data_IF_861790672079
#
_entry.id   IF_861790672079
#
_cell.length_a   1.000
_cell.length_b   1.000
_cell.length_c   1.000
_cell.angle_alpha   90.00
_cell.angle_beta   90.00
_cell.angle_gamma   90.00
#
_symmetry.space_group_name_H-M   'P 1'
#
loop_
_entity.id
_entity.type
_entity.pdbx_description
1 polymer ?
#
# COMPACT_ATOMS: atom_id res chain seq x y z
N UNK A 1 -4.17 14.02 -4.88
CA UNK A 1 -4.36 12.76 -4.00
C UNK A 1 -5.36 11.93 -3.30
N UNK A 2 -6.62 13.16 -3.29
CA UNK A 2 -7.82 12.58 -2.96
C UNK A 2 -9.05 11.55 -3.50
N UNK A 3 -8.74 11.52 -5.32
CA UNK A 3 -9.30 11.02 -5.74
C UNK A 3 -8.83 9.77 -5.73
N UNK A 4 -7.23 9.06 -6.02
CA UNK A 4 -7.45 7.29 -5.65
C UNK A 4 -7.54 6.97 -4.41
N UNK A 5 -7.35 8.03 -3.28
CA UNK A 5 -7.11 7.67 -1.90
C UNK A 5 -8.41 7.67 -1.09
N UNK A 6 -9.58 7.87 -1.57
CA UNK A 6 -10.70 8.57 -0.94
C UNK A 6 -11.77 8.60 -1.54
N UNK A 7 -11.93 9.44 -3.13
CA UNK A 7 -13.33 9.44 -3.40
C UNK A 7 -13.70 8.13 -4.03
N UNK A 8 -12.76 7.73 -4.64
CA UNK A 8 -13.17 6.09 -5.40
C UNK A 8 -13.26 5.37 -4.74
N UNK A 9 -12.18 4.88 -3.43
CA UNK A 9 -12.23 3.97 -2.34
C UNK A 9 -13.88 4.47 -1.86
N UNK A 10 -14.31 5.39 -1.38
CA UNK A 10 -15.74 5.49 -0.81
C UNK A 10 -16.88 5.40 -1.77
N UNK A 11 -16.56 5.59 -3.28
CA UNK A 11 -17.83 5.35 -4.00
C UNK A 11 -18.20 3.47 -4.02
N UNK A 12 -16.80 3.02 -4.28
CA UNK A 12 -16.58 1.76 -4.30
C UNK A 12 -17.14 0.86 -3.14
N UNK A 13 -16.64 0.94 -2.06
CA UNK A 13 -17.47 0.54 -0.64
C UNK A 13 -19.01 0.88 -0.70
N UNK A 14 -19.42 1.74 -0.95
CA UNK A 14 -20.64 2.28 -1.15
C UNK A 14 -21.78 1.73 -1.44
N UNK A 15 -21.21 1.09 -2.91
CA UNK A 15 -21.50 0.32 -3.75
C UNK A 15 -21.77 -1.28 -3.17
N UNK A 16 -20.58 -1.38 -3.03
CA UNK A 16 -20.79 -2.53 -2.15
C UNK A 16 -20.96 -2.92 -0.99
N UNK A 17 -21.33 -2.51 -0.57
CA UNK A 17 -22.35 -2.02 0.62
C UNK A 17 -23.59 -1.65 0.81
N UNK A 18 -24.10 -1.31 -0.35
CA UNK A 18 -25.10 -0.94 -0.97
C UNK A 18 -25.79 0.62 -0.03
N UNK A 19 -25.05 1.05 0.40
CA UNK A 19 -25.27 2.56 1.03
C UNK A 19 -25.39 3.37 0.28
N UNK A 20 -25.75 3.37 -0.75
CA UNK A 20 -26.43 4.55 -1.81
C UNK A 20 -27.45 4.80 -1.63
N UNK A 21 -27.81 6.02 -1.94
CA UNK A 21 -29.28 5.90 -1.73
C UNK A 21 -30.23 5.80 -2.99
N UNK A 22 -31.23 4.74 -3.00
CA UNK A 22 -32.03 4.36 -3.67
C UNK A 22 -32.83 5.65 -4.50
N UNK A 23 -33.11 5.67 -5.48
CA UNK A 23 -34.30 6.69 -6.01
C UNK A 23 -35.55 6.34 -6.15
N UNK A 24 -36.56 6.70 -6.61
CA UNK A 24 -37.80 6.29 -6.07
C UNK A 24 -38.05 5.55 -7.68
N UNK A 25 -38.23 3.72 -7.54
CA UNK A 25 -38.48 2.70 -8.12
C UNK A 25 -37.40 1.91 -7.97
N UNK A 26 -36.21 2.35 -7.62
CA UNK A 26 -35.27 1.37 -7.18
C UNK A 26 -35.21 0.21 -6.43
N UNK A 27 -35.05 -0.46 -6.25
CA UNK A 27 -34.95 -2.20 -5.86
C UNK A 27 -33.61 -2.49 -5.12
N UNK A 28 -32.86 -2.24 -3.86
CA UNK A 28 -31.59 -2.44 -3.52
C UNK A 28 -31.45 -3.92 -3.37
N UNK A 29 -32.50 -4.76 -3.68
CA UNK A 29 -32.04 -6.41 -3.14
C UNK A 29 -32.09 -6.92 -4.51
N UNK A 30 -32.04 -5.92 -5.55
CA UNK A 30 -31.27 -5.83 -6.99
C UNK A 30 -30.06 -6.40 -7.17
N UNK A 31 -29.22 -5.28 -6.08
CA UNK A 31 -28.22 -5.18 -6.22
C UNK A 31 -27.35 -6.44 -5.87
N UNK A 32 -26.98 -7.03 -7.04
CA UNK A 32 -26.10 -8.03 -7.05
C UNK A 32 -24.75 -7.39 -6.95
N UNK A 33 -24.23 -6.52 -6.95
CA UNK A 33 -23.03 -6.10 -6.65
C UNK A 33 -22.68 -5.51 -5.17
N UNK A 34 -24.03 -5.29 -4.20
CA UNK A 34 -23.47 -5.07 -3.05
C UNK A 34 -23.61 -6.51 -2.03
N UNK A 35 -22.05 -6.72 -2.12
CA UNK A 35 -21.83 -8.50 -1.74
C UNK A 35 -21.15 -8.53 -0.25
N UNK A 36 -21.10 -6.97 0.31
CA UNK A 36 -20.66 -6.50 1.31
C UNK A 36 -21.72 -5.94 2.92
N UNK A 37 -22.96 -6.04 1.88
CA UNK A 37 -24.41 -5.14 2.42
C UNK A 37 -24.21 -5.73 4.06
N UNK A 38 -24.21 -7.53 4.27
CA UNK A 38 -24.58 -8.10 5.18
C UNK A 38 -23.35 -7.31 6.54
N UNK A 39 -24.05 -6.92 7.68
CA UNK A 39 -23.01 -7.06 8.80
C UNK A 39 -21.93 -8.10 8.93
N UNK A 40 -22.41 -9.37 9.46
CA UNK A 40 -21.33 -10.48 9.29
C UNK A 40 -20.53 -11.02 8.14
N UNK A 41 -20.79 -10.34 6.88
CA UNK A 41 -19.88 -10.81 5.94
C UNK A 41 -18.88 -9.56 5.74
N UNK A 42 -19.75 -7.85 5.93
CA UNK A 42 -18.31 -7.42 6.45
C UNK A 42 -17.41 -7.47 7.75
N UNK A 43 -17.70 -7.84 8.70
CA UNK A 43 -17.22 -8.32 10.05
C UNK A 43 -16.11 -9.28 9.47
N UNK A 44 -16.54 -10.28 8.89
CA UNK A 44 -15.57 -11.65 8.68
C UNK A 44 -14.83 -10.83 7.59
N UNK A 45 -15.17 -10.16 6.30
CA UNK A 45 -14.29 -9.39 5.24
C UNK A 45 -13.31 -8.37 6.03
N UNK A 46 -13.60 -7.31 7.00
CA UNK A 46 -12.46 -6.58 7.86
C UNK A 46 -11.87 -7.60 8.42
N UNK A 47 -12.11 -8.54 9.07
CA UNK A 47 -11.06 -9.25 10.06
C UNK A 47 -10.03 -10.08 8.83
N UNK A 48 -10.62 -10.60 7.85
CA UNK A 48 -9.79 -10.85 6.95
C UNK A 48 -8.70 -10.05 6.38
N UNK A 49 -8.91 -8.63 6.00
CA UNK A 49 -8.38 -7.46 6.01
C UNK A 49 -6.99 -7.59 7.12
N UNK A 50 -7.46 -7.23 8.11
CA UNK A 50 -6.70 -7.26 9.48
C UNK A 50 -5.64 -8.39 9.56
N UNK A 51 -6.60 -9.83 9.06
CA UNK A 51 -5.14 -10.44 8.77
C UNK A 51 -4.21 -10.53 7.93
N UNK A 52 -4.92 -10.78 6.46
CA UNK A 52 -3.41 -9.75 5.93
C UNK A 52 -2.10 -9.11 6.24
N UNK A 53 -2.32 -8.71 7.24
CA UNK A 53 -1.14 -7.22 7.93
C UNK A 53 0.08 -8.18 7.90
N UNK A 54 -0.10 -9.16 8.61
CA UNK A 54 0.87 -10.48 8.94
C UNK A 54 2.16 -10.76 7.54
N UNK A 55 1.16 -10.59 6.10
CA UNK A 55 2.00 -10.86 4.37
C UNK A 55 2.19 -9.53 4.06
N UNK A 56 1.93 -8.22 4.52
CA UNK A 56 2.32 -6.80 4.02
C UNK A 56 3.75 -6.78 4.84
N UNK A 57 5.00 -6.74 4.00
CA UNK A 57 6.10 -6.20 4.41
C UNK A 57 5.68 -5.18 4.89
N UNK A 58 7.25 -5.00 6.18
CA UNK A 58 7.03 -4.36 7.22
C UNK A 58 6.98 -2.74 6.23
N UNK A 59 8.15 -2.82 5.27
CA UNK A 59 8.03 -1.45 4.16
C UNK A 59 6.75 -0.48 3.97
N UNK A 60 5.49 -1.23 3.90
CA UNK A 60 4.40 -0.71 3.79
C UNK A 60 4.38 -0.10 5.08
N UNK A 61 4.95 0.94 5.65
CA UNK A 61 4.19 1.62 7.07
C UNK A 61 2.90 1.93 7.69
N UNK A 62 1.90 1.24 7.01
CA UNK A 62 0.64 1.71 7.56
C UNK A 62 0.10 0.49 6.50
N UNK A 63 -0.19 -0.65 7.07
CA UNK A 63 -0.83 -1.96 6.69
C UNK A 63 -1.95 -1.52 7.38
N UNK A 64 -3.47 -1.74 6.53
CA UNK A 64 -5.16 -1.94 6.35
C UNK A 64 -5.13 -2.35 7.69
N UNK A 65 -5.94 -1.61 8.37
CA UNK A 65 -6.40 -1.98 9.94
C UNK A 65 -7.88 -2.40 9.75
N UNK A 66 -8.09 -3.13 10.29
CA UNK A 66 -9.78 -3.82 10.16
C UNK A 66 -10.99 -2.64 9.70
N UNK A 67 -11.12 -2.82 8.13
CA UNK A 67 -11.92 -1.53 7.75
C UNK A 67 -13.52 -1.90 8.63
N UNK A 68 -14.05 -2.78 8.96
CA UNK A 68 -15.48 -2.87 9.68
C UNK A 68 -15.36 -1.91 11.30
N UNK A 69 -13.88 -1.88 11.71
CA UNK A 69 -13.68 -0.92 12.73
C UNK A 69 -13.39 0.36 12.65
N UNK A 70 -12.68 0.59 11.61
CA UNK A 70 -11.81 1.78 11.71
C UNK A 70 -11.82 2.68 10.22
N UNK A 71 -12.91 2.20 9.46
CA UNK A 71 -13.02 3.07 7.88
C UNK A 71 -13.45 4.55 8.40
N UNK A 72 -14.26 4.31 9.49
CA UNK A 72 -15.07 5.83 9.66
C UNK A 72 -14.58 6.89 10.39
N UNK A 73 -13.12 6.11 11.83
CA UNK A 73 -12.70 6.49 12.48
C UNK A 73 -11.32 6.95 12.45
N UNK A 74 -10.87 7.72 11.17
CA UNK A 74 -9.29 8.10 10.56
C UNK A 74 -8.85 6.74 9.77
N UNK A 75 -9.45 6.20 9.39
CA UNK A 75 -8.72 5.49 7.88
C UNK A 75 -7.38 6.22 6.92
N UNK A 76 -6.70 5.82 6.93
CA UNK A 76 -5.25 6.93 5.97
C UNK A 76 -5.34 6.57 5.10
N UNK A 77 -4.89 7.37 4.37
CA UNK A 77 -4.90 7.61 2.67
C UNK A 77 -4.38 6.27 2.03
N UNK A 78 -2.92 5.81 2.99
CA UNK A 78 -2.01 4.78 2.50
C UNK A 78 -2.86 3.35 2.64
N UNK A 79 -3.77 3.63 3.64
CA UNK A 79 -4.82 2.28 4.36
C UNK A 79 -5.50 1.86 3.23
N UNK A 80 -6.11 2.80 2.70
CA UNK A 80 -7.02 2.80 1.22
C UNK A 80 -6.44 2.52 -0.18
N UNK A 81 -5.06 2.71 -0.30
CA UNK A 81 -4.39 2.77 -1.45
C UNK A 81 -4.23 0.67 -1.31
N UNK A 82 -3.75 0.34 -0.82
CA UNK A 82 -3.26 -1.04 -0.24
C UNK A 82 -4.48 -1.90 -0.20
N UNK A 83 -5.48 -1.30 0.92
CA UNK A 83 -6.60 -2.30 0.97
C UNK A 83 -7.48 -2.30 -0.29
N UNK A 84 -7.78 -1.01 -1.36
CA UNK A 84 -8.60 -0.91 -2.19
C UNK A 84 -7.92 -1.49 -3.73
N UNK A 85 -6.25 -1.52 -3.74
CA UNK A 85 -6.00 -1.46 -4.97
C UNK A 85 -4.76 -2.96 -4.82
N UNK A 86 -4.57 -3.46 -3.60
CA UNK A 86 -3.64 -4.49 -3.29
C UNK A 86 -4.51 -5.49 -3.21
N UNK A 87 -5.56 -5.32 -1.72
CA UNK A 87 -6.07 -6.66 -0.98
C UNK A 87 -7.51 -6.88 -1.62
N UNK A 88 -8.46 -5.70 -1.86
CA UNK A 88 -9.85 -6.28 -2.83
C UNK A 88 -9.24 -7.08 -4.00
N UNK A 89 -8.91 -6.75 -4.90
CA UNK A 89 -8.93 -7.83 -6.52
C UNK A 89 -8.47 -9.34 -6.10
N UNK A 90 -7.70 -9.52 -4.77
CA UNK A 90 -7.87 -10.97 -4.55
C UNK A 90 -9.16 -11.04 -3.64
N UNK A 91 -9.74 -10.60 -2.96
CA UNK A 91 -10.46 -11.25 -1.37
C UNK A 91 -11.80 -10.76 -2.59
N UNK A 92 -12.42 -9.64 -3.33
CA UNK A 92 -13.63 -9.96 -3.84
C UNK A 92 -13.79 -10.73 -5.03
N UNK A 93 -12.80 -11.67 -5.23
CA UNK A 93 -12.82 -12.95 -6.25
C UNK A 93 -13.78 -14.51 -5.64
N UNK A 94 -14.83 -14.38 -6.42
CA UNK A 94 -15.71 -15.91 -6.12
C UNK A 94 -16.52 -14.91 -4.94
N UNK A 95 -16.49 -13.95 -4.70
CA UNK A 95 -17.86 -13.19 -3.74
C UNK A 95 -18.50 -11.92 -4.97
N UNK A 96 -17.80 -11.07 -5.30
CA UNK A 96 -18.50 -9.72 -6.44
C UNK A 96 -18.30 -10.96 -7.99
N UNK A 97 -19.82 -10.56 -8.57
CA UNK A 97 -20.00 -11.17 -9.86
C UNK A 97 -18.98 -10.72 -10.63
N UNK A 98 -18.31 -11.51 -12.21
CA UNK A 98 -17.64 -11.25 -12.37
C UNK A 98 -17.49 -10.24 -13.47
N UNK A 99 -18.86 -9.77 -14.01
CA UNK A 99 -19.04 -8.10 -14.60
C UNK A 99 -18.16 -6.94 -13.98
N UNK A 100 -18.77 -6.93 -12.82
CA UNK A 100 -18.08 -6.21 -11.91
C UNK A 100 -16.83 -6.24 -11.63
N UNK A 101 -16.43 -7.36 -11.27
CA UNK A 101 -14.89 -7.89 -11.09
C UNK A 101 -13.80 -6.90 -12.15
N UNK A 102 -13.93 -8.09 -13.06
CA UNK A 102 -13.61 -7.29 -14.57
C UNK A 102 -13.63 -5.47 -14.86
N UNK A 103 -14.52 -5.08 -14.30
CA UNK A 103 -14.38 -3.69 -14.19
C UNK A 103 -13.46 -2.92 -13.01
N UNK A 104 -13.64 -3.86 -12.16
CA UNK A 104 -12.60 -3.52 -11.34
C UNK A 104 -11.37 -3.67 -11.04
N UNK A 105 -11.30 -5.02 -12.37
CA UNK A 105 -9.82 -5.14 -12.38
C UNK A 105 -8.81 -3.68 -13.60
N UNK A 106 -9.77 -3.88 -14.26
CA UNK A 106 -9.51 -2.43 -15.20
C UNK A 106 -8.99 -1.59 -14.42
N UNK A 107 -9.86 -0.79 -13.38
CA UNK A 107 -9.26 0.45 -12.74
C UNK A 107 -7.83 0.02 -11.97
N UNK A 108 -7.92 -1.26 -11.27
CA UNK A 108 -6.75 -1.45 -10.58
C UNK A 108 -5.58 -1.16 -11.63
N UNK A 109 -6.00 -2.04 -12.62
CA UNK A 109 -4.60 -1.79 -13.69
C UNK A 109 -4.10 -0.45 -14.25
N UNK A 110 -5.05 0.44 -14.36
CA UNK A 110 -5.34 1.80 -14.70
C UNK A 110 -4.40 2.32 -13.53
N UNK A 111 -5.00 2.35 -12.15
CA UNK A 111 -4.22 3.36 -11.34
C UNK A 111 -2.71 2.40 -11.10
N UNK A 112 -2.47 1.01 -11.34
CA UNK A 112 -1.68 0.61 -11.15
C UNK A 112 -0.25 1.58 -12.16
N UNK A 113 -0.88 1.63 -13.77
CA UNK A 113 -0.63 2.10 -14.52
C UNK A 113 0.02 3.64 -14.31
N UNK A 114 -0.82 4.63 -13.63
CA UNK A 114 -0.36 5.77 -12.99
C UNK A 114 0.51 5.92 -12.89
N UNK A 115 0.39 4.54 -11.19
CA UNK A 115 1.66 4.52 -10.49
C UNK A 115 2.65 4.21 -11.06
N UNK A 116 2.86 3.48 -12.26
CA UNK A 116 4.28 2.55 -12.59
C UNK A 116 4.98 3.29 -13.53
N UNK A 117 5.99 3.12 -13.03
CA UNK A 117 7.40 3.33 -14.01
C UNK A 117 8.19 3.88 -15.46
N UNK A 118 6.92 4.27 -15.99
CA UNK A 118 7.27 5.20 -17.23
C UNK A 118 8.16 6.17 -16.77
N UNK A 119 8.41 6.93 -15.89
CA UNK A 119 9.28 7.91 -15.01
C UNK A 119 10.74 7.42 -15.04
N UNK A 120 10.52 6.29 -14.49
CA UNK A 120 12.08 5.59 -14.71
C UNK A 120 12.73 5.05 -16.03
N UNK A 121 11.66 4.78 -17.50
CA UNK A 121 12.44 4.08 -18.31
C UNK A 121 12.60 5.43 -18.76
N UNK A 122 11.70 6.73 -19.18
CA UNK A 122 12.43 7.74 -19.54
C UNK A 122 13.09 8.88 -19.00
N UNK A 123 12.93 9.15 -17.77
CA UNK A 123 14.13 10.52 -17.16
C UNK A 123 15.28 9.56 -16.12
N UNK A 124 15.03 8.10 -16.02
CA UNK A 124 16.27 7.38 -14.60
C UNK A 124 17.02 6.59 -15.83
N UNK A 125 16.37 6.72 -16.68
CA UNK A 125 16.43 5.17 -18.14
C UNK A 125 17.76 3.87 -17.65
N UNK A 126 17.39 3.78 -16.35
CA UNK A 126 17.98 2.45 -15.40
C UNK A 126 19.34 2.74 -15.21
N UNK A 127 20.25 4.18 -15.56
CA UNK A 127 21.29 4.59 -15.10
C UNK A 127 21.43 5.02 -13.23
N UNK A 128 22.53 4.14 -13.17
CA UNK A 128 22.93 4.38 -11.43
C UNK A 128 23.43 5.81 -11.17
N UNK A 129 23.76 6.74 -12.29
CA UNK A 129 24.55 8.24 -11.76
C UNK A 129 22.84 8.96 -12.21
N UNK A 130 21.88 8.51 -12.60
CA UNK A 130 20.29 9.13 -12.39
C UNK A 130 19.34 8.89 -11.08
N UNK A 131 20.15 8.02 -10.69
CA UNK A 131 19.02 7.84 -9.33
C UNK A 131 18.49 8.86 -8.49
N UNK A 132 19.24 9.72 -8.29
CA UNK A 132 18.95 11.51 -7.62
C UNK A 132 18.03 11.84 -8.61
N UNK A 133 17.39 11.26 -9.60
CA UNK A 133 16.28 12.39 -10.48
C UNK A 133 14.76 11.44 -9.93
N UNK A 134 15.15 10.23 -9.12
CA UNK A 134 13.70 9.44 -8.34
C UNK A 134 13.46 10.00 -7.27
N UNK A 135 12.72 10.02 -5.82
CA UNK A 135 12.74 9.70 -4.66
C UNK A 135 12.80 8.63 -4.13
N UNK A 136 13.69 8.27 -3.10
CA UNK A 136 14.15 6.65 -2.94
C UNK A 136 12.86 6.22 -2.98
N UNK A 137 11.10 6.76 -2.15
CA UNK A 137 10.22 6.09 -2.16
C UNK A 137 9.43 5.73 -2.93
N UNK A 138 10.04 6.26 -4.56
CA UNK A 138 9.03 6.41 -6.24
C UNK A 138 10.32 5.40 -6.49
N UNK A 139 11.48 5.47 -6.37
CA UNK A 139 12.17 4.01 -6.94
C UNK A 139 12.00 2.83 -6.18
N UNK A 140 11.76 2.71 -5.25
CA UNK A 140 11.70 0.97 -3.91
C UNK A 140 10.63 0.88 -4.60
N UNK A 141 9.11 1.97 -4.94
CA UNK A 141 7.92 1.10 -4.95
C UNK A 141 7.88 0.62 -6.49
N UNK A 142 8.36 0.89 -7.43
CA UNK A 142 8.74 0.64 -8.68
C UNK A 142 9.45 -0.89 -9.28
N UNK A 143 10.48 -1.08 -8.35
CA UNK A 143 11.58 -2.29 -8.23
C UNK A 143 11.13 -3.55 -7.33
N UNK A 144 10.19 -2.97 -6.48
CA UNK A 144 9.85 -4.30 -5.95
C UNK A 144 9.23 -4.98 -6.04
N UNK A 145 8.26 -5.35 -6.96
CA UNK A 145 8.03 -6.24 -7.24
C UNK A 145 8.81 -7.61 -8.05
N UNK A 146 9.61 -6.59 -8.79
CA UNK A 146 10.62 -7.67 -9.31
C UNK A 146 11.81 -8.19 -8.69
N UNK A 147 12.38 -6.86 -8.36
CA UNK A 147 13.75 -7.55 -7.17
C UNK A 147 13.38 -8.55 -6.31
N UNK A 148 12.03 -8.62 -5.73
CA UNK A 148 11.05 -9.71 -4.78
C UNK A 148 11.51 -10.75 -5.04
N UNK A 149 11.41 -11.13 -6.58
CA UNK A 149 11.61 -12.34 -7.19
C UNK A 149 12.61 -12.86 -7.03
N UNK A 150 13.72 -12.00 -7.42
CA UNK A 150 15.23 -11.91 -8.19
C UNK A 150 16.23 -12.04 -7.00
N UNK A 151 16.13 -11.33 -5.82
CA UNK A 151 16.58 -10.93 -5.08
C UNK A 151 15.99 -11.50 -3.17
N UNK A 152 15.24 -11.58 -3.36
CA UNK A 152 14.22 -11.30 -2.02
C UNK A 152 13.71 -9.50 -1.55
N UNK A 153 13.20 -9.92 -1.12
CA UNK A 153 13.04 -7.90 -0.36
C UNK A 153 14.23 -7.16 0.03
N UNK A 154 13.63 -5.86 -0.85
CA UNK A 154 14.97 -5.03 -1.01
C UNK A 154 15.03 -4.30 0.44
N UNK A 155 14.46 -4.49 1.33
CA UNK A 155 14.51 -4.22 2.72
C UNK A 155 15.65 -4.97 3.43
N UNK A 156 15.50 -6.34 3.19
CA UNK A 156 16.65 -7.14 3.59
C UNK A 156 18.38 -6.61 3.43
N UNK A 157 18.24 -6.47 2.42
CA UNK A 157 19.51 -5.93 1.45
C UNK A 157 20.18 -4.98 1.60
N UNK A 158 19.24 -3.65 1.39
CA UNK A 158 20.04 -2.35 1.70
C UNK A 158 19.33 -1.64 2.96
N UNK A 159 17.90 -1.84 3.64
CA UNK A 159 17.38 -1.09 4.59
C UNK A 159 17.96 -1.30 5.76
N UNK A 160 17.83 -2.81 5.98
CA UNK A 160 18.63 -3.68 7.06
C UNK A 160 19.91 -3.37 7.19
N UNK A 161 20.73 -3.34 6.32
CA UNK A 161 22.33 -3.52 6.40
C UNK A 161 22.55 -2.30 6.94
N UNK A 162 21.77 -0.56 6.42
CA UNK A 162 21.44 0.74 6.63
C UNK A 162 21.44 0.89 8.15
N UNK A 163 20.26 0.14 8.47
CA UNK A 163 19.46 0.49 9.84
C UNK A 163 20.70 -0.58 10.90
N UNK A 164 20.97 -1.65 10.56
CA UNK A 164 22.12 -1.77 11.44
C UNK A 164 23.19 -1.00 11.50
N UNK A 165 23.94 -0.68 10.38
CA UNK A 165 24.94 0.08 10.31
C UNK A 165 24.45 1.89 11.33
N UNK A 166 23.40 2.29 10.70
CA UNK A 166 23.12 3.66 11.95
C UNK A 166 22.79 3.07 13.50
N UNK A 167 22.29 1.71 14.07
CA UNK A 167 22.70 1.21 14.89
C UNK A 167 23.69 0.94 15.96
N UNK A 168 24.92 0.63 14.95
CA UNK A 168 26.33 0.51 15.30
C UNK A 168 26.66 2.26 15.75
N UNK A 169 26.53 2.66 14.84
CA UNK A 169 27.35 3.92 14.28
C UNK A 169 26.78 5.16 15.72
N UNK A 170 25.26 4.80 15.75
CA UNK A 170 24.64 5.65 16.72
C UNK A 170 25.29 4.92 18.44
N UNK A 171 25.83 3.87 18.79
CA UNK A 171 26.08 3.10 19.99
C UNK A 171 26.99 4.32 20.02
N UNK A 172 28.39 4.51 19.38
CA UNK A 172 29.35 5.16 19.31
C UNK A 172 29.30 6.99 19.53
N UNK A 173 27.91 7.38 19.61
CA UNK A 173 27.89 8.77 19.69
C UNK A 173 27.44 8.63 20.88
N UNK A 174 28.17 8.63 22.20
CA UNK A 174 28.13 8.37 23.70
C UNK A 174 28.31 10.17 24.67
N UNK A 175 29.06 10.85 23.84
CA UNK A 175 29.71 12.09 24.64
C UNK A 175 28.93 13.20 23.74
N UNK A 176 28.16 13.93 24.87
CA UNK A 176 27.32 15.12 24.59
C UNK A 176 27.92 16.29 24.04
N UNK A 177 29.16 16.76 24.22
CA UNK A 177 30.01 17.90 23.76
C UNK A 177 30.94 17.81 22.42
N UNK A 178 31.09 16.32 22.44
CA UNK A 178 31.69 16.31 21.50
C UNK A 178 31.36 14.54 20.54
N UNK A 179 30.23 14.77 20.08
CA UNK A 179 29.23 13.86 19.52
C UNK A 179 29.81 12.63 18.41
N UNK A 180 30.61 13.33 17.51
CA UNK A 180 30.92 12.78 16.63
C UNK A 180 33.11 12.42 16.42
N UNK A 181 33.44 12.98 17.98
CA UNK A 181 34.68 12.20 18.08
C UNK A 181 35.52 10.67 17.91
N UNK A 182 34.43 10.10 18.17
CA UNK A 182 34.66 7.86 18.10
C UNK A 182 34.83 8.29 16.83
N UNK A 183 33.76 8.96 16.09
CA UNK A 183 33.25 8.30 14.15
C UNK A 183 34.71 8.96 13.81
N UNK A 184 34.70 10.37 14.13
CA UNK A 184 36.27 10.68 13.21
C UNK A 184 36.98 9.75 13.19
N UNK A 185 37.11 9.02 14.54
CA UNK A 185 38.56 8.13 14.50
C UNK A 185 38.39 6.95 13.66
N UNK A 186 37.24 6.20 13.55
CA UNK A 186 37.06 5.02 12.87
C UNK A 186 37.05 5.54 10.69
N UNK A 187 36.74 7.06 10.36
CA UNK A 187 36.99 7.32 9.56
C UNK A 187 37.95 7.53 8.80
N UNK A 188 39.60 7.54 9.06
CA UNK A 188 40.71 7.24 8.87
C UNK A 188 41.67 6.20 8.99
N UNK A 189 40.99 4.90 8.41
CA UNK A 189 41.82 3.71 8.45
C UNK A 189 40.63 3.50 7.16
#
# INVERSE_FOLDING_TARGET
>A
MHLLTLNVPNLLLSLWHGTLKAEPGDDKTTWDWAVLKDRDAWEEHGALVQGFRKYLPSEYDCPPHNPAEKINSGYKAAEYLTYIYGYLPLLLRGHLPERYLNSFYKLVHAVQIFCQHSFEELYVQQKASQIHFVHQCMHTLWHMAHETCTLGPMCLYAQWTMEQVIGYLGQDIQLHSHPYANLAQLGVE
#
